data_IF_953266534142
#
_entry.id   IF_953266534142
#
_cell.length_a   1.000
_cell.length_b   1.000
_cell.length_c   1.000
_cell.angle_alpha   90.00
_cell.angle_beta   90.00
_cell.angle_gamma   90.00
#
_symmetry.space_group_name_H-M   'P 1'
#
loop_
_entity.id
_entity.type
_entity.pdbx_description
1 polymer ?
#
# COMPACT_ATOMS: atom_id res chain seq x y z
N UNK A 1 -0.42 7.45 11.87
CA UNK A 1 -0.24 7.88 11.00
C UNK A 1 -0.90 8.59 10.77
N UNK A 2 -0.94 9.90 9.97
CA UNK A 2 -1.85 11.19 8.76
C UNK A 2 -1.40 11.51 7.98
N UNK A 3 -2.09 11.36 7.12
CA UNK A 3 -2.11 11.03 5.67
C UNK A 3 -3.05 11.92 4.88
N UNK A 4 -3.77 12.92 5.86
CA UNK A 4 -4.94 13.82 5.24
C UNK A 4 -4.39 14.58 3.99
N UNK A 5 -3.55 14.63 3.31
CA UNK A 5 -3.14 15.62 2.43
C UNK A 5 -2.35 14.31 1.32
N UNK A 6 -2.43 15.33 -0.21
CA UNK A 6 -1.69 14.01 -1.18
C UNK A 6 0.49 14.04 -1.15
N UNK A 7 0.49 15.26 -0.15
CA UNK A 7 2.06 15.54 -0.47
C UNK A 7 2.34 14.70 0.94
N UNK A 8 1.27 14.06 1.88
CA UNK A 8 1.93 13.24 3.30
C UNK A 8 1.59 11.70 2.49
N UNK A 9 0.82 11.58 1.52
CA UNK A 9 0.76 10.12 0.90
C UNK A 9 2.22 10.03 -0.22
N UNK A 10 2.34 11.18 -1.05
CA UNK A 10 3.37 10.97 -1.55
C UNK A 10 4.66 10.38 -0.72
N UNK A 11 4.92 11.27 0.39
CA UNK A 11 5.82 11.39 1.41
C UNK A 11 5.89 9.76 1.74
N UNK A 12 4.42 9.14 1.97
CA UNK A 12 4.62 7.40 2.67
C UNK A 12 4.78 6.34 1.66
N UNK A 13 4.36 7.03 0.52
CA UNK A 13 5.41 6.36 -1.07
C UNK A 13 6.33 6.20 -0.87
N UNK A 14 7.47 7.11 -1.08
CA UNK A 14 8.41 7.75 -0.91
C UNK A 14 8.97 6.82 0.30
N UNK A 15 8.82 6.74 1.56
CA UNK A 15 9.24 5.98 2.26
C UNK A 15 8.97 4.04 2.21
N UNK A 16 7.96 3.87 1.40
CA UNK A 16 7.58 2.31 1.15
C UNK A 16 8.88 2.17 -0.07
N UNK A 17 8.99 2.74 -0.81
CA UNK A 17 10.23 2.82 -1.92
C UNK A 17 11.46 2.38 -1.24
N UNK A 18 11.36 3.70 -0.51
CA UNK A 18 13.21 3.58 0.09
C UNK A 18 13.19 2.20 1.28
N UNK A 19 12.19 2.00 1.63
CA UNK A 19 12.49 0.75 2.53
C UNK A 19 12.29 -0.87 1.80
N UNK A 20 11.48 -0.57 0.57
CA UNK A 20 11.40 -1.85 -0.40
C UNK A 20 13.28 -1.91 -0.90
N UNK A 21 13.49 -0.68 -1.20
CA UNK A 21 15.31 -0.75 -1.77
C UNK A 21 16.32 -1.00 -0.64
N UNK A 22 16.01 -0.89 0.65
CA UNK A 22 17.07 -0.95 1.32
C UNK A 22 16.72 -2.66 1.43
N UNK A 23 15.50 -3.26 1.19
CA UNK A 23 15.06 -4.90 1.39
C UNK A 23 16.37 -5.61 -0.12
N UNK A 24 15.91 -5.16 -0.60
CA UNK A 24 16.93 -5.70 -1.94
C UNK A 24 17.15 -4.31 -3.09
N UNK A 25 17.68 -4.75 -3.76
CA UNK A 25 18.66 -3.26 -5.35
C UNK A 25 18.57 -3.89 -6.77
N UNK A 26 17.73 -4.25 -7.48
CA UNK A 26 16.56 -4.12 -7.51
C UNK A 26 15.44 -4.41 -6.37
N UNK A 27 14.33 -3.99 -6.13
CA UNK A 27 13.55 -5.01 -5.06
C UNK A 27 12.59 -5.43 -6.09
N UNK A 28 12.19 -6.84 -5.56
CA UNK A 28 11.29 -7.08 -6.04
C UNK A 28 9.91 -7.19 -5.50
N UNK A 29 8.68 -7.99 -5.89
CA UNK A 29 7.30 -8.15 -5.45
C UNK A 29 7.46 -8.01 -4.09
N UNK A 30 7.83 -8.81 -3.49
CA UNK A 30 8.32 -9.84 -2.32
C UNK A 30 8.48 -8.82 -1.13
N UNK A 31 9.74 -7.92 -1.95
CA UNK A 31 9.87 -6.30 -1.15
C UNK A 31 8.85 -5.81 -0.55
N UNK A 32 8.46 -5.08 -2.03
CA UNK A 32 7.25 -4.47 -1.71
C UNK A 32 6.29 -4.68 -1.00
N UNK A 33 5.72 -5.90 -1.16
CA UNK A 33 4.77 -6.47 -0.05
C UNK A 33 5.44 -6.40 1.43
N UNK A 34 6.29 -6.66 1.52
CA UNK A 34 7.15 -6.69 3.10
C UNK A 34 7.02 -5.39 3.11
N UNK A 35 7.67 -4.74 2.87
CA UNK A 35 7.09 -2.96 3.34
C UNK A 35 6.19 -2.65 3.31
N UNK A 36 5.06 -2.48 2.73
CA UNK A 36 3.84 -2.23 3.00
C UNK A 36 3.09 -2.76 4.13
N UNK A 37 3.01 -4.44 4.08
CA UNK A 37 3.13 -5.08 5.41
C UNK A 37 3.29 -5.30 6.67
N UNK A 38 4.16 -4.28 6.94
CA UNK A 38 5.35 -3.93 7.72
C UNK A 38 4.14 -2.30 8.59
N UNK A 39 3.38 -1.55 7.41
CA UNK A 39 3.08 -0.67 7.99
C UNK A 39 1.17 -0.47 7.78
N UNK A 40 0.64 -2.14 7.97
CA UNK A 40 -0.44 -2.64 8.29
C UNK A 40 -1.24 -2.11 9.35
N UNK A 41 -0.36 -2.86 10.05
CA UNK A 41 -0.63 -2.47 12.05
C UNK A 41 -1.22 -0.90 12.17
N UNK A 42 0.01 -0.20 11.47
CA UNK A 42 -0.96 1.45 11.38
C UNK A 42 -1.80 1.94 10.43
N UNK A 43 -2.51 0.97 10.05
CA UNK A 43 -3.79 1.25 8.50
C UNK A 43 -4.54 1.27 9.23
N UNK A 44 -5.80 2.14 9.97
CA UNK A 44 -6.60 2.45 10.66
C UNK A 44 -7.93 2.76 9.78
N UNK A 45 -8.88 2.36 10.20
CA UNK A 45 -10.32 2.48 9.26
C UNK A 45 -10.10 4.05 8.27
N UNK A 46 -9.93 5.33 9.21
CA UNK A 46 -9.38 6.25 8.84
C UNK A 46 -8.51 6.74 7.93
N UNK A 47 -7.24 6.11 7.80
CA UNK A 47 -5.98 5.93 6.92
C UNK A 47 -6.31 5.45 6.14
N UNK A 48 -7.17 4.36 5.95
CA UNK A 48 -7.65 3.79 4.76
C UNK A 48 -8.53 4.53 3.94
N UNK A 49 -9.37 5.10 4.49
CA UNK A 49 -10.03 5.87 3.68
C UNK A 49 -8.83 7.35 3.16
N UNK A 50 -8.34 7.63 4.28
CA UNK A 50 -7.51 8.68 3.17
C UNK A 50 -6.88 8.19 2.00
N UNK A 51 -5.94 7.04 2.51
CA UNK A 51 -5.17 6.44 1.07
C UNK A 51 -6.32 6.18 -0.43
N UNK A 52 -7.48 5.90 0.31
CA UNK A 52 -8.11 5.23 -0.85
C UNK A 52 -8.57 6.49 -1.52
N UNK A 53 -9.10 7.79 -0.78
CA UNK A 53 -9.21 9.23 -1.38
C UNK A 53 -8.30 9.61 -1.74
N UNK A 54 -6.86 9.57 -1.91
CA UNK A 54 -5.93 10.19 -2.24
C UNK A 54 -4.65 9.54 -2.85
N UNK A 55 -5.40 7.89 -3.57
CA UNK A 55 -4.44 7.11 -4.35
C UNK A 55 -5.47 7.85 -5.74
N UNK A 56 -4.77 7.85 -7.12
CA UNK A 56 -5.23 7.65 -8.22
C UNK A 56 -5.55 5.93 -8.68
N UNK A 57 -4.88 5.20 -8.25
CA UNK A 57 -4.89 3.92 -8.49
C UNK A 57 -6.55 3.64 -7.73
N UNK A 58 -7.06 2.28 -8.56
CA UNK A 58 -8.37 1.60 -8.29
C UNK A 58 -7.82 0.29 -7.45
N UNK A 59 -7.98 0.05 -6.29
CA UNK A 59 -7.88 -1.46 -5.78
C UNK A 59 -7.75 -2.29 -6.78
N UNK A 60 -6.84 -3.46 -6.89
CA UNK A 60 -6.84 -4.56 -7.47
C UNK A 60 -8.10 -5.75 -6.36
N UNK A 61 -8.95 -5.95 -7.37
CA UNK A 61 -10.04 -6.74 -6.63
C UNK A 61 -10.02 -8.11 -6.73
N UNK A 62 -9.14 -8.75 -7.49
CA UNK A 62 -8.96 -9.94 -7.10
C UNK A 62 -7.49 -10.24 -5.68
N UNK A 63 -6.61 -9.39 -5.83
CA UNK A 63 -5.89 -9.61 -4.75
C UNK A 63 -6.49 -8.97 -3.47
N UNK A 64 -7.62 -8.11 -3.22
CA UNK A 64 -8.55 -7.85 -2.62
C UNK A 64 -9.03 -8.85 -1.70
N UNK A 65 -9.88 -9.98 -2.84
CA UNK A 65 -10.07 -11.20 -2.24
C UNK A 65 -9.64 -11.91 -1.28
N UNK A 66 -7.99 -12.07 -2.50
CA UNK A 66 -6.98 -12.95 -1.82
C UNK A 66 -6.84 -12.67 -0.55
N UNK A 67 -6.54 -11.39 -0.53
CA UNK A 67 -6.12 -10.91 1.34
C UNK A 67 -7.05 -11.41 2.23
N UNK A 68 -8.77 -11.03 1.79
CA UNK A 68 -9.63 -11.08 2.80
C UNK A 68 -10.14 -12.71 2.63
N UNK A 69 -10.02 -13.68 2.06
CA UNK A 69 -10.72 -15.00 1.71
C UNK A 69 -10.46 -15.86 3.10
N UNK A 70 -8.81 -15.53 3.50
CA UNK A 70 -8.44 -15.89 4.78
C UNK A 70 -9.44 -15.54 6.06
N UNK A 71 -9.74 -14.63 5.86
CA UNK A 71 -10.44 -14.33 7.83
C UNK A 71 -12.19 -14.21 7.44
N UNK A 72 -13.08 -14.47 8.49
CA UNK A 72 -14.14 -14.02 8.59
C UNK A 72 -14.28 -12.38 7.78
N UNK A 73 -14.00 -11.57 7.29
CA UNK A 73 -13.46 -10.78 6.79
C UNK A 73 -14.68 -9.57 7.01
N UNK A 74 -14.78 -9.04 7.70
CA UNK A 74 -15.45 -7.46 8.35
C UNK A 74 -15.06 -6.67 6.79
N UNK A 75 -15.97 -5.82 7.18
CA UNK A 75 -15.67 -4.60 6.02
C UNK A 75 -14.71 -3.69 6.30
N UNK A 76 -14.02 -3.58 7.68
CA UNK A 76 -12.75 -3.06 8.21
C UNK A 76 -11.62 -3.63 7.68
N UNK A 77 -11.47 -4.97 7.85
CA UNK A 77 -10.58 -5.31 6.90
C UNK A 77 -10.76 -5.80 5.64
N UNK A 78 -11.68 -5.90 4.93
CA UNK A 78 -11.72 -5.08 3.28
C UNK A 78 -11.44 -3.97 2.90
N UNK A 79 -11.75 -3.26 3.80
CA UNK A 79 -11.06 -1.85 3.07
C UNK A 79 -9.81 -1.71 3.69
N UNK A 80 -9.26 -2.62 4.75
CA UNK A 80 -7.43 -2.37 4.78
C UNK A 80 -7.02 -3.11 3.70
N UNK A 81 -7.73 -4.12 3.13
CA UNK A 81 -7.00 -4.76 2.42
C UNK A 81 -7.17 -4.16 0.99
N UNK A 82 -7.93 -3.38 0.31
CA UNK A 82 -8.07 -2.14 -0.52
C UNK A 82 -7.17 -0.88 -0.11
N UNK A 83 -6.70 -0.94 0.60
CA UNK A 83 -5.54 0.50 1.07
C UNK A 83 -4.17 -0.13 1.05
N UNK A 84 -4.41 -1.54 1.29
CA UNK A 84 -3.03 -2.75 1.63
C UNK A 84 -2.57 -2.46 -0.26
N UNK A 85 -3.56 -3.00 -1.33
CA UNK A 85 -3.35 -3.31 -2.52
C UNK A 85 -3.39 -1.84 -3.78
N UNK A 86 -4.09 -0.81 -3.60
CA UNK A 86 -3.49 0.08 -3.74
C UNK A 86 -1.74 0.60 -3.64
N UNK A 87 -1.68 0.69 -2.25
CA UNK A 87 -0.35 1.17 -1.65
C UNK A 87 1.00 0.32 -2.87
N UNK A 88 0.75 -1.19 -2.51
CA UNK A 88 1.73 -1.94 -3.72
C UNK A 88 1.72 -1.07 -4.93
N UNK A 89 0.39 -1.20 -5.24
CA UNK A 89 0.72 -0.56 -7.15
C UNK A 89 0.87 0.71 -7.18
N UNK A 90 1.34 1.43 -6.10
CA UNK A 90 1.44 2.98 -6.04
C UNK A 90 3.13 2.88 -5.83
N UNK A 91 3.66 1.59 -4.78
CA UNK A 91 5.08 1.53 -5.01
C UNK A 91 5.30 1.39 -5.82
N UNK A 92 5.39 0.58 -6.01
CA UNK A 92 5.44 -0.85 -7.48
C UNK A 92 5.68 0.37 -9.26
N UNK A 93 4.33 1.45 -9.21
CA UNK A 93 4.44 2.19 -10.25
C UNK A 93 5.64 3.09 -9.98
N UNK A 94 6.00 4.04 -8.77
CA UNK A 94 7.12 4.62 -8.42
C UNK A 94 8.23 3.86 -8.97
N UNK A 95 8.18 2.78 -8.42
CA UNK A 95 9.38 1.96 -8.77
C UNK A 95 10.01 1.75 -10.21
N UNK A 96 9.29 1.68 -10.81
CA UNK A 96 8.95 1.99 -12.60
C UNK A 96 9.58 3.04 -12.69
N UNK A 97 8.35 4.13 -12.32
CA UNK A 97 8.89 5.84 -13.02
C UNK A 97 10.59 6.18 -12.34
N UNK A 98 11.30 5.09 -11.73
CA UNK A 98 12.98 5.71 -11.38
C UNK A 98 13.70 4.68 -12.02
N UNK A 99 13.06 3.97 -12.38
CA UNK A 99 14.13 3.02 -12.85
C UNK A 99 14.35 3.19 -14.82
N UNK A 100 14.04 4.58 -15.60
CA UNK A 100 13.79 4.66 -16.50
C UNK A 100 14.69 6.38 -16.57
#
# INVERSE_FOLDING_TARGET
MDIDTRAAYDALIDDLVADARARADPPENEQVWASVSDRVPDLTGDVCDQILSLSTTAPDAELVEEVTAARDSTDAERKRARAVTVLVQDVETRLDERAD
#
